data_IF_469003946895
#
_entry.id   IF_469003946895
#
_cell.length_a   1.000
_cell.length_b   1.000
_cell.length_c   1.000
_cell.angle_alpha   90.00
_cell.angle_beta   90.00
_cell.angle_gamma   90.00
#
_symmetry.space_group_name_H-M   'P 1'
#
loop_
_entity.id
_entity.type
_entity.pdbx_description
1 polymer ?
#
# COMPACT_ATOMS: atom_id res chain seq x y z
N UNK A 1 32.59 16.83 9.52
CA UNK A 1 32.00 15.79 8.65
C UNK A 1 31.55 14.43 9.54
N UNK A 2 30.31 14.29 9.77
CA UNK A 2 30.13 13.55 10.70
C UNK A 2 28.99 12.17 9.43
N UNK A 3 29.05 11.00 9.05
CA UNK A 3 28.12 10.22 8.21
C UNK A 3 27.21 9.58 9.39
N UNK A 4 26.61 10.22 10.11
CA UNK A 4 25.55 9.32 11.13
C UNK A 4 24.23 8.86 9.92
N UNK A 5 24.85 7.53 9.95
CA UNK A 5 24.04 6.64 8.84
C UNK A 5 23.09 6.37 10.35
N UNK A 6 21.39 6.90 10.61
CA UNK A 6 20.35 6.44 11.35
C UNK A 6 19.84 5.70 10.08
N UNK A 7 20.25 4.12 10.97
CA UNK A 7 19.59 3.17 10.77
C UNK A 7 18.16 3.55 12.02
N UNK A 8 17.21 4.38 10.70
CA UNK A 8 15.81 4.72 11.57
C UNK A 8 15.52 3.11 11.65
N UNK A 9 15.03 2.77 13.27
CA UNK A 9 14.12 1.81 13.51
C UNK A 9 13.24 1.15 12.17
N UNK A 10 13.09 -0.15 12.08
CA UNK A 10 12.01 -0.32 11.05
C UNK A 10 10.57 -0.20 11.58
N UNK A 11 10.69 0.26 12.57
CA UNK A 11 9.14 1.27 12.93
C UNK A 11 8.47 2.28 12.34
N UNK A 12 9.29 2.76 11.44
CA UNK A 12 9.34 4.19 11.12
C UNK A 12 8.62 4.17 9.25
N UNK A 13 9.08 2.73 9.31
CA UNK A 13 9.03 2.24 7.57
C UNK A 13 7.19 2.74 6.86
N UNK A 14 7.22 3.69 6.06
CA UNK A 14 5.83 3.92 5.32
C UNK A 14 5.78 3.68 3.63
N UNK A 15 4.60 3.35 3.34
CA UNK A 15 4.75 3.44 2.07
C UNK A 15 3.44 3.71 1.23
N UNK A 16 2.74 4.41 1.03
CA UNK A 16 1.56 5.41 0.43
C UNK A 16 1.33 4.64 -1.21
N UNK A 17 0.64 4.00 -1.03
CA UNK A 17 0.17 3.22 -2.69
C UNK A 17 -1.35 3.99 -3.44
N UNK A 18 -1.39 3.95 -4.05
CA UNK A 18 -2.53 4.21 -4.84
C UNK A 18 -3.08 3.49 -6.05
N UNK A 19 -4.50 3.23 -5.93
CA UNK A 19 -4.89 2.39 -6.58
C UNK A 19 -6.43 2.26 -7.07
N UNK A 20 -7.48 1.32 -7.93
CA UNK A 20 -8.77 1.30 -7.43
C UNK A 20 -8.82 0.37 -7.41
N UNK A 21 -10.48 -0.10 -6.76
CA UNK A 21 -11.33 -1.19 -6.59
C UNK A 21 -12.68 -1.13 -7.99
N UNK A 22 -12.60 -2.30 -8.38
CA UNK A 22 -13.93 -2.34 -9.75
C UNK A 22 -14.83 -2.88 -9.06
N UNK A 23 -15.91 -2.72 -9.78
CA UNK A 23 -16.99 -3.33 -9.06
C UNK A 23 -16.85 -5.12 -8.67
N UNK A 24 -16.07 -5.06 -9.46
CA UNK A 24 -15.73 -7.54 -9.63
C UNK A 24 -15.37 -7.07 -8.17
N UNK A 25 -14.72 -6.09 -7.60
CA UNK A 25 -13.29 -6.05 -6.41
C UNK A 25 -12.42 -6.80 -6.77
N UNK A 26 -11.54 -6.57 -8.54
CA UNK A 26 -10.67 -6.13 -9.04
C UNK A 26 -9.90 -5.01 -8.41
N UNK A 27 -8.65 -5.22 -8.26
CA UNK A 27 -7.93 -4.04 -8.01
C UNK A 27 -6.64 -3.63 -9.16
N UNK A 28 -7.32 -2.36 -9.35
CA UNK A 28 -6.60 -2.00 -10.70
C UNK A 28 -5.80 -0.74 -10.60
N UNK A 29 -5.12 -0.14 -11.57
CA UNK A 29 -4.03 0.61 -11.38
C UNK A 29 -2.94 1.33 -10.48
N UNK A 30 -2.63 -0.24 -9.11
CA UNK A 30 -2.00 -0.25 -8.23
C UNK A 30 -0.11 0.36 -8.63
N UNK A 31 -0.34 1.77 -7.71
CA UNK A 31 1.06 1.97 -7.89
C UNK A 31 1.32 2.48 -6.75
N UNK A 32 2.79 2.45 -6.61
CA UNK A 32 3.60 3.56 -5.06
C UNK A 32 3.25 5.26 -5.52
N UNK A 33 3.05 5.60 -4.62
CA UNK A 33 2.62 7.30 -4.44
C UNK A 33 4.21 8.01 -3.47
N UNK A 34 4.36 7.30 -2.28
CA UNK A 34 5.44 7.31 -1.48
C UNK A 34 5.95 5.99 -1.12
N UNK A 35 7.18 6.23 -1.49
CA UNK A 35 8.26 4.80 -1.12
C UNK A 35 8.47 4.78 0.38
N UNK A 36 9.00 3.95 0.99
CA UNK A 36 8.93 3.80 2.38
C UNK A 36 10.77 3.77 2.26
N UNK A 37 11.45 4.13 1.28
CA UNK A 37 12.82 4.08 1.16
C UNK A 37 13.11 2.79 1.20
N UNK A 38 12.67 1.78 1.45
CA UNK A 38 12.77 0.49 1.60
C UNK A 38 12.74 -0.53 0.78
N UNK A 39 12.97 -0.65 -0.62
CA UNK A 39 12.47 -1.94 -2.06
C UNK A 39 11.98 -2.72 -1.69
N UNK A 40 12.39 -3.35 -0.41
CA UNK A 40 12.47 -4.96 -0.23
C UNK A 40 10.50 -4.91 0.57
N UNK A 41 10.38 -3.77 1.47
CA UNK A 41 9.22 -3.16 2.38
C UNK A 41 8.22 -3.37 0.99
N UNK A 42 8.27 -2.10 0.21
CA UNK A 42 7.65 -1.50 -1.06
C UNK A 42 7.39 -2.42 -1.54
N UNK A 43 8.34 -3.57 -1.95
CA UNK A 43 7.31 -4.78 -2.77
C UNK A 43 6.45 -6.12 -2.21
N UNK A 44 6.77 -5.50 -0.78
CA UNK A 44 6.10 -6.77 0.24
C UNK A 44 4.99 -6.55 -0.22
N UNK A 45 4.18 -4.68 0.45
CA UNK A 45 3.41 -4.26 0.20
C UNK A 45 2.40 -4.51 -1.24
N UNK A 46 3.36 -3.93 -2.57
CA UNK A 46 2.64 -4.37 -3.38
C UNK A 46 2.38 -6.21 -3.72
N UNK A 47 2.96 -7.28 -3.28
CA UNK A 47 2.60 -8.16 -3.38
C UNK A 47 1.15 -8.57 -2.19
N UNK A 48 1.34 -8.09 -0.99
CA UNK A 48 -0.12 -8.12 -0.42
C UNK A 48 -0.89 -8.20 -1.32
N UNK A 49 -1.18 -6.53 -1.82
CA UNK A 49 -2.20 -5.81 -2.28
C UNK A 49 -3.01 -6.96 -3.53
N UNK A 50 -1.96 -7.41 -4.38
CA UNK A 50 -2.04 -8.36 -5.41
C UNK A 50 -2.42 -9.70 -5.11
N UNK A 51 -2.16 -10.27 -4.04
CA UNK A 51 -2.54 -11.52 -3.52
C UNK A 51 -4.00 -11.39 -2.93
N UNK A 52 -4.25 -10.13 -2.02
CA UNK A 52 -5.81 -9.52 -1.59
C UNK A 52 -7.02 -9.24 -2.51
N UNK A 53 -5.93 -9.41 -4.21
CA UNK A 53 -7.58 -9.20 -5.30
C UNK A 53 -7.77 -10.57 -5.60
N UNK A 54 -8.91 -10.69 -5.89
CA UNK A 54 -10.45 -10.17 -6.09
C UNK A 54 -10.88 -9.41 -4.12
N UNK A 55 -10.88 -8.13 -4.16
CA UNK A 55 -11.20 -7.65 -2.66
C UNK A 55 -12.82 -7.92 -2.62
N UNK A 56 -13.13 -7.54 -1.50
CA UNK A 56 -14.90 -7.64 -1.24
C UNK A 56 -15.41 -6.29 -2.14
N UNK A 57 -16.34 -6.61 -3.19
CA UNK A 57 -16.72 -5.41 -3.79
C UNK A 57 -17.57 -4.33 -3.00
N UNK A 58 -17.38 -2.80 -3.58
CA UNK A 58 -17.47 -1.78 -2.89
C UNK A 58 -18.82 -1.60 -3.00
N UNK A 59 -19.70 -1.14 -1.62
CA UNK A 59 -21.02 -1.25 -1.52
C UNK A 59 -21.21 0.09 -2.81
N UNK A 60 -22.64 -0.28 -3.35
CA UNK A 60 -23.04 0.70 -4.61
C UNK A 60 -23.00 1.86 -4.39
N UNK A 61 -23.04 2.52 -3.52
CA UNK A 61 -23.23 4.07 -3.06
C UNK A 61 -21.68 5.02 -3.20
N UNK A 62 -20.57 3.81 -3.07
CA UNK A 62 -19.33 4.24 -2.77
C UNK A 62 -18.50 3.82 -4.30
N UNK A 63 -19.01 3.14 -5.25
CA UNK A 63 -18.11 2.36 -6.19
C UNK A 63 -17.25 3.69 -6.85
N UNK A 64 -17.88 4.96 -6.79
CA UNK A 64 -16.89 6.16 -7.31
C UNK A 64 -15.63 6.26 -6.54
N UNK A 65 -15.84 6.70 -4.86
CA UNK A 65 -14.71 6.70 -4.31
C UNK A 65 -13.77 5.22 -4.38
N UNK A 66 -14.09 4.34 -4.24
CA UNK A 66 -13.49 3.36 -4.71
C UNK A 66 -12.49 3.44 -5.65
N UNK A 67 -12.87 4.05 -6.81
CA UNK A 67 -11.87 3.64 -8.19
C UNK A 67 -10.69 4.57 -8.22
N UNK A 68 -10.24 5.14 -6.89
CA UNK A 68 -9.38 5.82 -6.55
C UNK A 68 -8.94 5.75 -4.99
N UNK A 69 -8.14 4.82 -4.72
CA UNK A 69 -7.96 5.21 -3.30
C UNK A 69 -6.56 5.07 -3.47
N UNK A 70 -6.25 6.05 -1.82
CA UNK A 70 -4.82 6.51 -1.56
C UNK A 70 -4.61 5.67 -0.28
N UNK A 71 -3.95 4.43 0.24
CA UNK A 71 -3.65 3.74 1.26
C UNK A 71 -2.16 3.91 1.89
N UNK A 72 -1.84 3.98 2.83
CA UNK A 72 -0.60 4.10 3.38
C UNK A 72 -0.49 2.72 4.72
N UNK A 73 0.31 2.24 3.53
CA UNK A 73 0.83 1.12 4.84
C UNK A 73 2.30 1.04 5.71
N UNK A 74 1.96 0.41 6.99
CA UNK A 74 2.99 0.41 8.28
C UNK A 74 3.66 -0.66 8.34
N UNK A 75 4.83 -1.55 8.75
CA UNK A 75 5.23 -2.34 9.04
C UNK A 75 4.48 -3.56 10.20
N UNK A 76 3.60 -2.63 11.03
CA UNK A 76 2.71 -3.01 12.33
C UNK A 76 1.58 -3.83 11.67
N UNK A 77 1.14 -3.07 10.32
CA UNK A 77 -0.19 -3.22 9.47
C UNK A 77 -0.06 -5.29 9.13
N UNK A 78 1.67 -5.17 8.75
CA UNK A 78 2.03 -6.48 7.88
C UNK A 78 2.16 -7.83 8.95
N UNK A 79 2.73 -7.08 9.98
CA UNK A 79 2.91 -8.23 10.89
C UNK A 79 1.54 -9.06 12.00
N UNK A 80 1.12 -9.62 11.66
CA UNK A 80 1.05 -10.44 12.92
C UNK A 80 1.47 -11.98 12.77
#
# INVERSE_FOLDING_TARGET
RERWTWVGKRSDLEVTVRFGIQESGEVVGLKIVQSSGDPSYDDSVFRAIRRASPLPPPPESYRKDFMDVELTFRPKDLGG
#
